data_IF_444971326377
#
_entry.id   IF_444971326377
#
_cell.length_a   1.000
_cell.length_b   1.000
_cell.length_c   1.000
_cell.angle_alpha   90.00
_cell.angle_beta   90.00
_cell.angle_gamma   90.00
#
_symmetry.space_group_name_H-M   'P 1'
#
loop_
_entity.id
_entity.type
_entity.pdbx_description
1 polymer ?
#
# COMPACT_ATOMS: atom_id res chain seq x y z
N UNK A 1 -13.74 7.55 -5.14
CA UNK A 1 -15.20 7.17 -6.08
C UNK A 1 -15.94 8.12 -7.07
N UNK A 2 -15.77 9.34 -6.68
CA UNK A 2 -16.22 10.50 -7.77
C UNK A 2 -15.21 10.73 -8.32
N UNK A 3 -13.81 10.27 -8.54
CA UNK A 3 -12.75 10.76 -9.19
C UNK A 3 -12.14 11.80 -8.90
N UNK A 4 -12.73 12.88 -7.78
CA UNK A 4 -11.75 13.96 -7.15
C UNK A 4 -10.60 13.53 -6.38
N UNK A 5 -10.17 12.38 -6.02
CA UNK A 5 -8.57 12.12 -5.33
C UNK A 5 -8.44 10.75 -5.83
N UNK A 6 -7.30 10.57 -5.98
CA UNK A 6 -6.04 9.41 -5.72
C UNK A 6 -6.38 8.88 -5.07
N UNK A 7 -5.99 7.17 -4.57
CA UNK A 7 -5.68 7.04 -3.35
C UNK A 7 -4.00 6.49 -3.70
N UNK A 8 -3.20 6.90 -2.90
CA UNK A 8 -2.02 6.21 -2.87
C UNK A 8 -1.53 5.25 -1.78
N UNK A 9 -1.48 4.23 -1.89
CA UNK A 9 -1.68 3.24 -0.60
C UNK A 9 -0.12 2.57 -0.67
N UNK A 10 1.29 2.52 -0.08
CA UNK A 10 2.11 2.19 0.07
C UNK A 10 2.90 1.95 1.30
N UNK A 11 4.34 1.23 1.26
CA UNK A 11 4.69 0.53 2.30
C UNK A 11 5.10 -0.87 2.52
N UNK A 12 5.68 -1.24 3.28
CA UNK A 12 6.47 -2.25 3.77
C UNK A 12 5.11 -3.46 3.29
N UNK A 13 6.05 -4.75 2.96
CA UNK A 13 4.86 -6.03 2.81
C UNK A 13 4.64 -6.39 5.02
N UNK A 14 5.43 -6.44 5.23
CA UNK A 14 5.84 -7.04 6.73
C UNK A 14 6.33 -5.85 7.22
N UNK A 15 6.43 -4.80 8.53
CA UNK A 15 7.40 -4.00 9.23
C UNK A 15 7.76 -4.88 9.68
N UNK A 16 9.31 -4.96 10.55
CA UNK A 16 10.09 -5.39 11.70
C UNK A 16 10.02 -4.76 13.18
N UNK A 17 10.50 -4.81 13.90
CA UNK A 17 10.76 -3.52 15.18
C UNK A 17 11.75 -3.30 15.32
N UNK A 18 12.93 -4.12 14.38
CA UNK A 18 14.56 -3.32 13.84
C UNK A 18 14.20 -2.25 13.50
N UNK A 19 12.99 -1.92 12.26
CA UNK A 19 13.16 -1.65 11.49
C UNK A 19 12.41 -0.21 11.85
N UNK A 20 12.16 -0.11 13.55
CA UNK A 20 11.28 1.51 14.26
C UNK A 20 12.54 2.39 14.62
N UNK A 21 12.89 2.78 13.61
CA UNK A 21 14.61 3.40 13.75
C UNK A 21 14.31 5.18 12.72
N UNK A 22 14.27 5.65 13.14
CA UNK A 22 14.20 7.66 12.51
C UNK A 22 14.68 7.30 10.95
N UNK A 23 16.04 6.99 10.73
CA UNK A 23 16.34 6.65 9.37
C UNK A 23 15.64 5.48 8.25
N UNK A 24 14.71 4.98 9.05
CA UNK A 24 14.27 4.03 8.02
C UNK A 24 12.56 4.32 7.92
N UNK A 25 12.01 4.78 8.94
CA UNK A 25 11.03 6.01 9.29
C UNK A 25 10.70 7.02 8.29
N UNK A 26 11.84 8.16 7.97
CA UNK A 26 12.03 8.86 7.15
C UNK A 26 12.00 8.61 5.46
N UNK A 27 12.41 7.59 5.53
CA UNK A 27 12.82 7.03 4.22
C UNK A 27 11.12 6.51 3.87
N UNK A 28 10.54 6.12 4.52
CA UNK A 28 9.21 5.44 4.10
C UNK A 28 8.67 6.56 3.57
N UNK A 29 8.45 7.37 4.45
CA UNK A 29 7.54 8.97 4.24
C UNK A 29 8.10 9.34 3.07
N UNK A 30 9.46 9.64 3.10
CA UNK A 30 10.09 10.17 1.68
C UNK A 30 9.56 9.94 0.23
N UNK A 31 9.60 8.33 0.19
CA UNK A 31 9.33 7.82 -1.11
C UNK A 31 7.73 8.22 -1.50
N UNK A 32 6.96 8.06 -0.17
CA UNK A 32 5.41 8.62 -0.66
C UNK A 32 4.96 9.73 -0.99
N UNK A 33 5.83 10.77 -0.20
CA UNK A 33 5.84 12.34 -0.60
C UNK A 33 6.57 12.39 -2.47
N UNK A 34 7.34 11.81 -2.35
CA UNK A 34 8.37 11.97 -3.98
C UNK A 34 7.08 11.49 -4.58
N UNK A 35 6.57 10.26 -4.55
CA UNK A 35 5.57 9.46 -5.45
C UNK A 35 4.18 10.37 -5.65
N UNK A 36 4.08 11.27 -4.39
CA UNK A 36 3.08 11.70 -4.42
C UNK A 36 2.78 13.20 -4.95
N UNK A 37 3.92 13.36 -4.90
CA UNK A 37 4.15 15.15 -6.13
C UNK A 37 4.02 14.36 -7.37
N UNK A 38 4.81 13.59 -7.80
CA UNK A 38 4.84 13.02 -9.45
C UNK A 38 3.51 13.20 -9.35
N UNK A 39 2.34 12.19 -8.38
CA UNK A 39 0.59 12.73 -9.43
C UNK A 39 0.43 13.18 -9.11
N UNK A 40 0.19 14.26 -8.40
CA UNK A 40 -0.58 15.56 -7.87
C UNK A 40 0.04 16.47 -9.32
N UNK A 41 1.14 16.42 -9.56
CA UNK A 41 1.47 17.41 -10.34
C UNK A 41 1.23 16.66 -12.05
N UNK A 42 1.14 15.09 -12.25
CA UNK A 42 0.87 14.97 -13.64
C UNK A 42 -0.80 14.74 -13.70
N UNK A 43 -1.06 14.55 -12.75
CA UNK A 43 -2.31 13.73 -12.99
C UNK A 43 -3.63 15.19 -12.66
N UNK A 44 -2.69 16.33 -12.50
CA UNK A 44 -3.74 17.28 -11.87
C UNK A 44 -4.97 17.19 -10.44
N UNK A 45 -4.43 16.07 -10.09
CA UNK A 45 -5.61 15.41 -8.79
C UNK A 45 -4.93 15.57 -7.34
N UNK A 46 -5.61 16.05 -6.26
CA UNK A 46 -5.41 15.21 -5.21
C UNK A 46 -5.05 14.36 -4.99
N UNK A 47 -3.91 14.16 -4.16
CA UNK A 47 -3.50 12.29 -3.72
C UNK A 47 -3.74 11.97 -2.52
N UNK A 48 -4.84 10.88 -1.53
CA UNK A 48 -4.74 10.67 -0.80
C UNK A 48 -3.30 9.49 -0.30
N UNK A 49 -2.70 10.05 0.79
CA UNK A 49 -1.54 9.08 0.97
C UNK A 49 -1.88 8.40 2.35
N UNK A 50 -1.49 7.01 1.85
CA UNK A 50 -2.17 6.12 3.15
C UNK A 50 -0.62 4.99 3.01
N UNK A 51 -0.09 5.37 4.51
CA UNK A 51 1.40 4.12 4.06
C UNK A 51 1.13 3.07 4.89
N UNK A 52 1.64 1.45 4.60
CA UNK A 52 1.56 0.55 4.48
C UNK A 52 2.65 0.24 5.72
N UNK A 53 2.36 1.37 7.27
CA UNK A 53 3.27 1.25 8.27
C UNK A 53 2.46 1.51 9.42
N UNK A 54 3.20 1.86 10.00
CA UNK A 54 2.71 1.59 11.76
C UNK A 54 1.55 0.85 12.34
N UNK A 55 2.10 -0.14 12.20
CA UNK A 55 1.16 -1.39 12.80
C UNK A 55 0.99 -2.87 11.62
N UNK A 56 2.10 -2.50 10.55
CA UNK A 56 2.19 -3.47 9.11
C UNK A 56 2.90 -4.85 9.76
N UNK A 57 3.02 -5.00 11.10
CA UNK A 57 3.60 -5.93 11.34
C UNK A 57 3.26 -7.57 11.34
N UNK A 58 2.18 -8.02 11.22
CA UNK A 58 1.70 -9.32 10.44
C UNK A 58 1.00 -9.49 9.09
N UNK A 59 1.02 -11.08 8.55
CA UNK A 59 0.84 -10.95 7.62
C UNK A 59 0.06 -12.57 7.41
N UNK A 60 -1.15 -12.81 7.29
CA UNK A 60 -1.46 -14.23 6.89
C UNK A 60 -1.06 -14.84 5.75
N UNK A 61 -0.55 -16.46 6.48
CA UNK A 61 0.07 -16.87 5.19
C UNK A 61 -0.53 -18.35 4.78
N UNK A 62 0.08 -18.59 3.34
CA UNK A 62 -0.45 -19.53 2.80
C UNK A 62 -0.81 -21.05 3.19
N UNK A 63 0.49 -21.35 4.32
CA UNK A 63 0.49 -22.25 4.98
C UNK A 63 0.92 -22.19 6.57
N UNK A 64 0.38 -23.14 7.50
CA UNK A 64 0.51 -22.66 8.77
C UNK A 64 1.68 -23.29 9.40
N UNK A 65 2.57 -24.00 8.68
CA UNK A 65 3.77 -24.47 8.79
C UNK A 65 4.85 -24.41 7.56
N UNK A 66 6.29 -24.38 7.74
CA UNK A 66 7.45 -24.08 7.06
C UNK A 66 8.45 -25.36 7.58
N UNK A 67 9.21 -26.00 6.29
CA UNK A 67 9.63 -27.20 6.49
C UNK A 67 11.03 -26.61 5.76
N UNK A 68 12.37 -26.82 6.73
CA UNK A 68 13.53 -26.80 6.11
C UNK A 68 14.57 -27.51 6.83
N UNK A 69 15.67 -28.37 5.90
CA UNK A 69 15.68 -29.45 6.10
C UNK A 69 15.61 -30.23 6.94
N UNK A 70 13.98 -30.55 6.88
CA UNK A 70 13.74 -31.73 7.22
C UNK A 70 12.85 -31.49 8.48
N UNK A 71 13.27 -30.50 9.32
CA UNK A 71 12.74 -29.61 10.28
C UNK A 71 11.52 -29.37 9.75
N UNK A 72 10.55 -29.55 10.79
CA UNK A 72 8.90 -28.66 10.04
C UNK A 72 8.48 -27.40 11.44
N UNK A 73 8.22 -26.04 10.97
CA UNK A 73 7.66 -25.51 12.34
C UNK A 73 6.96 -24.67 11.86
N UNK A 74 5.84 -23.92 12.82
CA UNK A 74 5.21 -22.87 12.57
C UNK A 74 5.44 -21.45 11.84
N UNK A 75 5.16 -21.19 10.67
CA UNK A 75 5.40 -20.30 9.29
C UNK A 75 5.69 -19.08 10.20
N UNK A 76 6.46 -18.00 9.71
CA UNK A 76 6.99 -16.56 10.36
C UNK A 76 5.98 -16.02 10.10
N UNK A 77 5.15 -15.05 10.96
CA UNK A 77 3.71 -14.95 10.53
C UNK A 77 4.05 -13.20 10.47
N UNK A 78 5.14 -12.55 10.99
CA UNK A 78 5.22 -11.41 11.45
C UNK A 78 5.82 -11.09 12.50
N UNK A 79 6.59 -9.87 13.18
CA UNK A 79 6.90 -9.56 14.61
C UNK A 79 5.77 -9.71 15.95
N UNK A 80 4.84 -9.05 15.02
CA UNK A 80 3.19 -9.03 15.97
C UNK A 80 2.83 -10.45 16.22
N UNK A 81 3.25 -11.60 16.03
CA UNK A 81 2.95 -13.01 16.06
C UNK A 81 4.00 -13.74 17.07
N UNK A 82 5.18 -13.62 15.71
CA UNK A 82 6.69 -14.92 16.39
C UNK A 82 7.23 -13.81 15.67
N UNK A 83 8.88 -15.01 15.71
CA UNK A 83 10.34 -14.39 15.23
C UNK A 83 10.68 -14.77 13.88
N UNK A 84 11.37 -14.11 12.89
CA UNK A 84 12.20 -14.72 11.86
C UNK A 84 12.77 -16.44 11.94
N UNK A 85 13.67 -16.40 12.62
CA UNK A 85 14.76 -17.54 13.47
C UNK A 85 13.96 -18.60 13.13
N UNK A 86 14.98 -19.22 12.55
CA UNK A 86 13.64 -20.77 12.66
C UNK A 86 14.03 -21.93 13.80
N UNK A 87 13.66 -21.39 14.63
CA UNK A 87 13.76 -22.28 15.76
C UNK A 87 12.47 -22.55 16.43
N UNK A 88 12.07 -23.76 17.10
CA UNK A 88 10.80 -24.20 17.86
C UNK A 88 10.51 -22.99 18.80
N UNK A 89 11.86 -22.15 19.76
CA UNK A 89 10.98 -20.83 20.16
C UNK A 89 10.67 -19.69 19.65
N UNK A 90 11.56 -19.25 18.59
CA UNK A 90 11.22 -18.27 18.15
C UNK A 90 10.44 -18.08 17.29
N UNK A 91 9.54 -19.81 16.74
CA UNK A 91 8.43 -19.70 15.94
C UNK A 91 7.31 -19.95 16.83
N UNK A 92 7.13 -19.94 17.72
CA UNK A 92 5.75 -20.00 19.18
C UNK A 92 5.62 -18.22 19.16
N UNK A 93 4.24 -18.18 18.67
CA UNK A 93 2.91 -17.15 18.89
C UNK A 93 3.64 -16.56 20.12
N UNK A 94 3.78 -15.73 20.74
CA UNK A 94 3.95 -14.41 21.61
C UNK A 94 2.99 -13.90 21.98
N UNK A 95 1.96 -13.33 23.23
CA UNK A 95 1.25 -12.35 23.20
C UNK A 95 1.75 -11.24 23.64
N UNK A 96 2.83 -11.31 24.08
CA UNK A 96 3.52 -10.15 24.58
C UNK A 96 4.30 -9.36 23.66
N UNK A 97 4.42 -9.40 22.03
CA UNK A 97 4.28 -8.85 20.86
C UNK A 97 3.37 -8.33 20.32
N UNK A 98 2.28 -8.38 20.44
CA UNK A 98 0.82 -7.66 20.53
C UNK A 98 1.27 -6.15 21.17
N UNK A 99 1.88 -5.77 22.39
CA UNK A 99 2.09 -4.91 23.06
C UNK A 99 3.36 -4.35 22.41
N UNK A 100 4.45 -4.78 22.45
CA UNK A 100 5.37 -4.52 21.68
C UNK A 100 5.36 -3.78 20.43
N UNK A 101 4.03 -4.29 19.31
CA UNK A 101 3.99 -3.95 18.09
C UNK A 101 2.91 -2.55 18.16
N UNK A 102 2.20 -2.67 19.48
CA UNK A 102 1.37 -1.01 19.48
C UNK A 102 2.75 -0.21 20.07
N UNK A 103 3.47 -0.49 20.86
CA UNK A 103 4.27 0.45 21.27
C UNK A 103 4.84 1.33 19.96
N UNK A 104 5.66 0.14 18.97
CA UNK A 104 6.37 0.65 18.07
C UNK A 104 5.51 1.43 16.90
N UNK A 105 3.82 0.65 16.96
CA UNK A 105 3.12 1.64 16.00
C UNK A 105 3.23 3.01 16.57
N UNK A 106 3.08 3.29 17.51
CA UNK A 106 2.20 4.74 18.72
C UNK A 106 3.61 5.25 17.95
N UNK A 107 4.80 4.39 18.40
CA UNK A 107 6.46 5.73 18.22
C UNK A 107 6.31 6.27 17.10
N UNK A 108 6.51 5.12 15.95
CA UNK A 108 6.12 5.26 14.32
C UNK A 108 4.79 6.16 14.03
N UNK A 109 3.88 6.35 14.42
CA UNK A 109 2.78 7.55 14.18
C UNK A 109 3.62 8.67 15.16
N UNK A 110 3.75 8.78 15.85
CA UNK A 110 4.40 10.47 16.87
C UNK A 110 5.07 10.73 16.01
N UNK A 111 5.91 9.79 15.18
CA UNK A 111 7.40 10.24 14.71
C UNK A 111 6.92 10.97 13.58
N UNK A 112 6.32 10.44 12.69
CA UNK A 112 5.95 10.67 11.12
C UNK A 112 4.89 12.15 11.43
N UNK A 113 3.60 12.01 12.25
CA UNK A 113 3.14 13.11 12.97
C UNK A 113 4.33 14.94 12.86
N UNK A 114 4.80 14.36 13.60
CA UNK A 114 6.49 15.42 14.02
C UNK A 114 6.94 15.77 12.90
N UNK A 115 7.90 14.85 12.17
CA UNK A 115 7.68 15.10 10.46
C UNK A 115 7.05 16.05 10.00
N UNK A 116 5.47 15.64 10.00
CA UNK A 116 5.46 16.65 9.04
C UNK A 116 4.40 17.82 9.63
N UNK A 117 3.88 17.86 10.77
CA UNK A 117 4.00 19.40 11.62
C UNK A 117 5.40 19.91 11.46
N UNK A 118 6.56 19.64 11.66
CA UNK A 118 7.70 20.08 11.73
C UNK A 118 8.06 20.43 10.17
N UNK A 119 7.61 20.41 9.10
CA UNK A 119 7.60 20.91 7.82
C UNK A 119 8.63 19.71 7.15
N UNK A 120 8.71 18.76 7.39
CA UNK A 120 8.99 17.75 6.54
C UNK A 120 8.90 17.44 5.43
N UNK A 121 7.72 17.79 5.45
CA UNK A 121 6.54 17.82 3.90
C UNK A 121 6.19 18.82 3.07
N UNK A 122 6.87 19.95 3.76
CA UNK A 122 6.62 20.88 2.93
C UNK A 122 6.71 21.24 1.53
N UNK A 123 6.17 21.48 0.64
CA UNK A 123 6.46 21.81 -1.19
C UNK A 123 7.39 22.47 -1.17
N UNK A 124 7.40 23.59 -0.36
CA UNK A 124 8.62 24.54 -0.74
C UNK A 124 10.38 24.28 -0.46
N UNK A 125 10.10 22.51 -0.08
CA UNK A 125 11.75 22.31 0.15
C UNK A 125 12.01 20.77 -0.20
N UNK A 126 10.99 20.63 -1.51
CA UNK A 126 11.39 19.18 -2.22
C UNK A 126 12.21 18.37 -1.97
N UNK A 127 13.78 19.13 -2.10
CA UNK A 127 14.77 18.89 -2.00
C UNK A 127 15.32 18.00 -0.82
N UNK A 128 14.49 18.30 0.29
CA UNK A 128 14.38 17.41 1.47
C UNK A 128 14.15 16.22 1.41
N UNK A 129 13.16 15.53 0.54
CA UNK A 129 12.87 14.55 -0.02
C UNK A 129 14.04 13.57 -0.90
N UNK A 130 14.88 14.27 -1.17
CA UNK A 130 15.97 14.07 -1.90
C UNK A 130 16.75 12.51 -1.69
N UNK A 131 16.52 11.16 -1.97
CA UNK A 131 17.01 10.35 -1.97
C UNK A 131 18.32 10.12 -2.98
N UNK A 132 19.45 9.97 -2.87
CA UNK A 132 20.21 10.22 -3.79
C UNK A 132 20.48 9.34 -4.39
N UNK A 133 19.57 8.63 -4.89
CA UNK A 133 19.88 7.78 -6.06
C UNK A 133 18.76 8.14 -7.81
N UNK A 134 17.74 9.54 -7.48
CA UNK A 134 17.32 10.06 -8.75
C UNK A 134 18.80 10.37 -9.78
N UNK A 135 20.09 10.07 -9.44
CA UNK A 135 20.94 10.41 -10.11
C UNK A 135 21.01 9.50 -11.21
N UNK A 136 20.69 8.41 -10.72
CA UNK A 136 20.54 7.11 -11.58
C UNK A 136 19.79 6.13 -12.63
N UNK A 137 18.65 7.02 -12.20
CA UNK A 137 17.34 7.13 -13.32
C UNK A 137 17.69 7.68 -14.56
N UNK A 138 16.69 7.25 -15.37
CA UNK A 138 16.25 7.66 -16.83
C UNK A 138 14.95 8.70 -16.69
N UNK A 139 14.73 8.58 -15.97
CA UNK A 139 13.22 9.47 -15.56
C UNK A 139 13.90 10.44 -14.62
N UNK A 140 15.19 10.51 -14.18
CA UNK A 140 15.84 11.87 -13.07
C UNK A 140 15.45 13.23 -14.02
N UNK A 141 16.00 13.23 -14.81
CA UNK A 141 15.63 14.51 -15.24
C UNK A 141 14.08 14.77 -15.88
N UNK A 142 13.56 14.37 -15.80
CA UNK A 142 11.77 14.62 -16.00
C UNK A 142 11.11 14.82 -14.71
N UNK A 143 11.81 14.07 -13.53
CA UNK A 143 11.35 14.21 -12.05
C UNK A 143 12.29 15.55 -11.67
N UNK A 144 13.41 15.85 -12.09
CA UNK A 144 13.74 17.20 -11.44
C UNK A 144 13.38 18.28 -12.45
N UNK A 145 13.07 17.95 -13.35
CA UNK A 145 12.01 19.20 -14.19
C UNK A 145 10.53 19.63 -13.37
N UNK A 146 10.14 18.23 -13.13
CA UNK A 146 8.78 18.26 -12.18
C UNK A 146 9.08 19.13 -11.05
N UNK A 147 9.42 18.79 -10.25
CA UNK A 147 9.91 19.41 -8.62
C UNK A 147 10.33 20.92 -8.82
N UNK A 148 11.39 21.39 -9.72
CA UNK A 148 11.70 22.92 -10.46
C UNK A 148 10.38 23.40 -10.56
N UNK A 149 9.10 22.52 -11.36
CA UNK A 149 8.21 23.74 -12.20
C UNK A 149 6.84 23.90 -11.08
N UNK A 150 6.91 22.43 -10.31
CA UNK A 150 6.63 22.70 -8.67
C UNK A 150 6.90 24.01 -7.80
N UNK A 151 8.33 24.05 -7.40
CA UNK A 151 9.08 25.20 -6.87
C UNK A 151 8.53 26.79 -7.45
N UNK A 152 8.35 26.30 -9.15
CA UNK A 152 8.32 28.06 -9.10
C UNK A 152 6.98 28.27 -9.04
N UNK A 153 5.83 26.89 -9.66
CA UNK A 153 4.49 27.42 -9.42
C UNK A 153 4.38 28.12 -8.18
N UNK A 154 4.79 27.39 -6.95
CA UNK A 154 4.82 27.64 -5.52
C UNK A 154 4.73 29.38 -5.34
N UNK A 155 5.95 29.49 -5.49
CA UNK A 155 6.39 30.84 -5.79
C UNK A 155 5.67 31.96 -5.98
N UNK A 156 5.06 31.68 -7.27
CA UNK A 156 4.34 32.57 -8.14
C UNK A 156 3.11 32.85 -7.59
N UNK A 157 2.27 31.46 -6.88
CA UNK A 157 1.15 31.78 -5.93
C UNK A 157 1.30 32.78 -4.82
N UNK A 158 2.17 32.43 -4.12
CA UNK A 158 3.11 33.26 -2.43
C UNK A 158 3.23 34.75 -3.45
N UNK A 159 3.62 35.05 -4.37
CA UNK A 159 3.82 36.25 -4.88
C UNK A 159 2.29 37.02 -5.12
N UNK A 160 1.30 36.20 -5.29
CA UNK A 160 0.30 36.90 -5.87
C UNK A 160 -0.95 36.82 -4.47
N UNK A 161 -0.81 35.73 -3.82
CA UNK A 161 -1.99 35.68 -2.52
C UNK A 161 -1.05 35.77 -0.87
N UNK A 162 0.30 36.20 -1.12
CA UNK A 162 0.54 35.79 0.16
C UNK A 162 0.91 34.04 0.97
N UNK A 163 1.89 33.87 1.77
CA UNK A 163 1.80 32.89 2.22
C UNK A 163 0.22 31.69 2.64
N UNK A 164 0.68 30.88 1.84
CA UNK A 164 -0.43 29.62 1.67
C UNK A 164 -0.26 28.24 2.66
N UNK A 165 -1.16 28.48 3.52
CA UNK A 165 -0.54 27.88 5.02
C UNK A 165 -1.26 25.99 4.42
N UNK A 166 -1.86 25.89 3.50
CA UNK A 166 -1.95 24.45 3.09
C UNK A 166 -0.92 23.97 2.37
N UNK A 167 0.45 24.61 2.17
CA UNK A 167 1.19 23.83 1.47
C UNK A 167 2.38 23.54 2.19
N UNK A 168 2.17 24.06 3.21
CA UNK A 168 3.45 23.83 4.24
C UNK A 168 2.96 22.00 5.07
N UNK A 169 1.46 21.54 4.84
CA UNK A 169 1.16 20.29 6.00
C UNK A 169 0.36 20.05 4.22
N UNK A 170 0.58 18.06 4.88
CA UNK A 170 0.24 16.94 3.82
C UNK A 170 -0.83 16.25 4.86
N UNK A 171 -2.21 15.88 4.60
CA UNK A 171 -2.63 14.65 5.52
C UNK A 171 -1.97 13.46 5.04
N UNK A 172 -1.50 12.70 5.83
CA UNK A 172 -1.13 11.63 6.18
C UNK A 172 -1.85 10.40 6.63
N UNK A 173 -2.63 8.88 6.70
CA UNK A 173 -3.15 8.00 7.25
C UNK A 173 -2.14 6.87 6.75
N UNK A 174 -2.67 6.02 7.75
CA UNK A 174 -1.77 4.69 8.03
C UNK A 174 -2.77 3.28 7.59
N UNK A 175 -2.47 2.05 7.33
CA UNK A 175 -3.02 1.23 6.85
C UNK A 175 -2.22 -0.17 6.94
N UNK A 176 -3.03 -0.94 7.37
CA UNK A 176 -2.44 -2.17 7.41
C UNK A 176 -3.70 -3.42 7.57
N UNK A 177 -2.91 -4.91 7.12
CA UNK A 177 -3.90 -5.84 7.41
C UNK A 177 -4.29 -6.16 8.84
N UNK A 178 -5.71 -6.83 8.41
CA UNK A 178 -6.18 -7.03 9.90
C UNK A 178 -5.59 -8.35 10.36
N UNK A 179 -5.34 -7.95 11.57
CA UNK A 179 -4.95 -9.46 12.72
C UNK A 179 -6.19 -9.11 13.99
N UNK A 180 -7.12 -9.53 14.27
CA UNK A 180 -8.38 -9.50 14.78
C UNK A 180 -7.91 -9.50 16.57
N UNK A 181 -7.41 -10.36 16.54
CA UNK A 181 -7.01 -10.00 18.35
C UNK A 181 -6.60 -8.54 18.62
N UNK A 182 -5.44 -8.08 18.32
CA UNK A 182 -4.93 -7.06 17.72
C UNK A 182 -6.10 -5.78 17.61
N UNK A 183 -6.91 -5.92 16.42
CA UNK A 183 -7.91 -4.98 16.30
C UNK A 183 -8.84 -4.75 17.21
N UNK A 184 -9.12 -5.82 17.35
CA UNK A 184 -10.32 -6.34 18.76
C UNK A 184 -9.91 -5.29 20.49
N UNK A 185 -8.33 -5.50 20.49
CA UNK A 185 -8.30 -4.82 21.49
C UNK A 185 -8.28 -3.25 21.56
N UNK A 186 -7.84 -2.66 20.21
CA UNK A 186 -7.75 -1.45 20.13
C UNK A 186 -9.11 -0.55 19.54
N UNK A 187 -10.26 -1.29 19.31
CA UNK A 187 -11.40 -1.11 18.90
C UNK A 187 -12.27 -0.29 20.31
N UNK A 188 -12.71 1.18 20.12
CA UNK A 188 -13.81 1.86 21.23
C UNK A 188 -14.73 2.22 20.53
N UNK A 189 -15.35 3.00 20.94
CA UNK A 189 -15.99 4.54 21.32
C UNK A 189 -15.80 5.42 21.28
N UNK A 190 -15.36 6.32 20.22
CA UNK A 190 -14.96 7.67 20.59
C UNK A 190 -15.25 8.53 20.49
N UNK A 191 -15.34 9.87 21.60
CA UNK A 191 -16.36 10.74 21.90
C UNK A 191 -16.66 11.59 20.79
N UNK A 192 -18.68 11.84 20.58
CA UNK A 192 -19.35 12.63 19.36
C UNK A 192 -19.21 12.00 18.07
N UNK A 193 -18.90 10.86 18.75
CA UNK A 193 -18.76 10.04 16.86
C UNK A 193 -19.59 8.94 16.75
N UNK A 194 -20.59 8.20 16.49
CA UNK A 194 -21.53 7.11 17.18
C UNK A 194 -20.81 6.29 16.31
N UNK A 195 -20.93 4.62 17.29
CA UNK A 195 -20.63 3.63 16.65
C UNK A 195 -18.83 3.43 16.67
N UNK A 196 -18.29 1.92 16.59
CA UNK A 196 -17.39 1.72 17.18
C UNK A 196 -16.19 1.72 15.84
N UNK A 197 -15.04 2.61 16.42
CA UNK A 197 -13.46 3.04 15.46
C UNK A 197 -12.61 1.49 16.25
N UNK A 198 -11.50 1.16 15.01
CA UNK A 198 -10.39 0.41 15.03
C UNK A 198 -9.49 1.46 14.80
N UNK A 199 -8.76 1.70 16.35
CA UNK A 199 -7.56 2.93 16.36
C UNK A 199 -6.50 2.48 16.64
N UNK A 200 -6.32 1.51 15.78
CA UNK A 200 -4.79 1.10 15.44
C UNK A 200 -3.98 1.14 13.98
N UNK A 201 -5.20 1.38 13.26
CA UNK A 201 -5.04 2.51 12.42
C UNK A 201 -6.08 3.29 11.51
N UNK A 202 -5.83 3.76 10.40
CA UNK A 202 -7.17 5.13 9.76
C UNK A 202 -7.43 3.82 8.91
N UNK A 203 -7.12 3.10 7.88
CA UNK A 203 -7.60 2.47 6.94
C UNK A 203 -6.99 1.09 7.28
N UNK A 204 -7.98 -0.02 7.81
CA UNK A 204 -7.67 -1.30 7.61
C UNK A 204 -8.11 -2.19 6.83
N UNK A 205 -7.61 -3.16 6.55
CA UNK A 205 -7.86 -4.16 5.23
C UNK A 205 -8.32 -5.71 5.75
N UNK A 206 -9.10 -6.04 4.92
CA UNK A 206 -9.22 -8.03 4.75
C UNK A 206 -8.44 -8.31 3.76
N UNK A 207 -7.79 -9.13 4.00
CA UNK A 207 -6.28 -9.63 3.35
C UNK A 207 -7.47 -11.09 2.40
N UNK A 208 -6.98 -11.42 1.39
CA UNK A 208 -7.92 -12.55 0.29
C UNK A 208 -8.19 -14.07 1.10
N UNK A 209 -7.05 -14.41 2.28
CA UNK A 209 -7.41 -15.17 2.72
C UNK A 209 -8.43 -15.65 3.66
N UNK A 210 -8.66 -14.70 3.90
CA UNK A 210 -9.70 -13.98 5.24
C UNK A 210 -11.07 -13.59 5.11
N UNK A 211 -10.89 -13.36 3.77
CA UNK A 211 -12.19 -12.52 3.36
C UNK A 211 -13.56 -13.39 2.99
N UNK A 212 -13.35 -14.41 3.50
CA UNK A 212 -14.66 -15.39 3.64
C UNK A 212 -16.28 -14.56 3.99
N UNK A 213 -17.02 -15.06 3.35
CA UNK A 213 -18.46 -13.85 4.11
C UNK A 213 -19.34 -14.45 5.23
N UNK A 214 -18.89 -15.48 5.64
CA UNK A 214 -19.42 -15.60 7.14
C UNK A 214 -18.19 -15.50 7.85
N UNK A 215 -16.70 -15.39 7.62
CA UNK A 215 -15.68 -15.31 8.80
C UNK A 215 -15.41 -13.81 9.91
N UNK A 216 -15.06 -14.22 10.46
CA UNK A 216 -14.71 -13.16 11.21
C UNK A 216 -14.13 -12.14 11.26
N UNK A 217 -13.49 -11.97 9.91
CA UNK A 217 -12.67 -10.92 9.90
C UNK A 217 -14.15 -10.08 9.34
N UNK A 218 -15.10 -10.53 8.42
CA UNK A 218 -16.06 -10.11 7.52
C UNK A 218 -16.54 -9.63 8.77
N UNK A 219 -17.14 -10.19 9.70
CA UNK A 219 -18.22 -9.85 11.08
C UNK A 219 -17.86 -8.29 11.68
N UNK A 220 -15.95 -8.27 11.58
CA UNK A 220 -15.85 -7.72 12.32
C UNK A 220 -15.41 -6.43 11.89
N UNK A 221 -15.27 -6.53 10.59
CA UNK A 221 -14.88 -5.19 9.89
C UNK A 221 -16.84 -4.43 9.63
N UNK A 222 -17.85 -5.59 9.74
CA UNK A 222 -19.43 -4.77 9.95
C UNK A 222 -19.64 -4.07 11.24
N UNK A 223 -18.63 -4.21 12.04
CA UNK A 223 -19.51 -3.48 13.25
C UNK A 223 -18.22 -2.47 13.55
N UNK A 224 -17.23 -1.74 12.62
CA UNK A 224 -16.38 -0.40 12.82
C UNK A 224 -16.83 0.11 12.03
N UNK A 225 -16.51 1.45 12.17
CA UNK A 225 -17.33 3.02 11.35
C UNK A 225 -15.30 3.67 10.63
N UNK A 226 -14.62 3.05 10.76
CA UNK A 226 -13.31 3.31 9.92
C UNK A 226 -14.01 3.23 8.65
N UNK A 227 -13.13 3.51 6.72
CA UNK A 227 -13.33 3.41 6.33
C UNK A 227 -12.41 2.12 5.89
N UNK A 228 -12.65 1.00 5.13
CA UNK A 228 -12.48 -0.56 5.15
C UNK A 228 -12.29 -0.47 3.92
N UNK A 229 -10.86 -1.74 3.52
CA UNK A 229 -10.82 -2.12 2.01
C UNK A 229 -11.08 -3.67 2.55
N UNK A 230 -10.87 -4.50 1.28
CA UNK A 230 -10.87 -5.80 1.05
C UNK A 230 -10.27 -6.01 -0.22
N UNK A 231 -9.31 -7.52 -0.47
CA UNK A 231 -8.40 -7.82 -1.27
C UNK A 231 -8.92 -8.73 -2.08
N UNK A 232 -9.08 -8.69 -3.46
CA UNK A 232 -9.88 -9.35 -4.32
C UNK A 232 -9.18 -10.04 -5.43
N UNK A 233 -9.31 -11.25 -5.42
CA UNK A 233 -8.19 -12.04 -6.22
C UNK A 233 -9.48 -12.79 -7.65
N UNK A 234 -7.72 -13.36 -8.12
CA UNK A 234 -8.68 -13.95 -9.38
C UNK A 234 -9.83 -14.87 -9.65
N UNK A 235 -9.51 -15.22 -8.41
CA UNK A 235 -10.53 -16.27 -7.84
C UNK A 235 -11.79 -16.15 -7.53
N UNK A 236 -12.34 -15.17 -7.60
CA UNK A 236 -13.62 -14.45 -6.80
C UNK A 236 -14.40 -14.22 -8.27
N UNK A 237 -15.75 -14.69 -7.32
CA UNK A 237 -16.71 -14.36 -8.91
C UNK A 237 -17.77 -13.24 -8.03
N UNK A 238 -18.34 -13.05 -9.48
CA UNK A 238 -19.64 -11.82 -9.24
C UNK A 238 -20.57 -12.33 -8.12
N UNK A 239 -21.22 -13.77 -7.93
CA UNK A 239 -21.59 -14.04 -6.72
C UNK A 239 -21.16 -14.20 -5.47
N UNK A 240 -19.93 -14.49 -5.68
CA UNK A 240 -19.12 -13.97 -3.96
C UNK A 240 -19.10 -12.84 -3.79
N UNK A 241 -17.93 -12.09 -4.73
CA UNK A 241 -18.19 -10.66 -4.33
C UNK A 241 -19.36 -9.44 -4.18
N UNK A 242 -20.26 -9.80 -4.66
CA UNK A 242 -21.87 -8.99 -4.49
C UNK A 242 -22.50 -9.21 -2.82
N UNK A 243 -22.04 -10.20 -2.57
CA UNK A 243 -22.72 -10.33 -0.39
C UNK A 243 -21.80 -9.83 0.06
N UNK A 244 -20.65 -10.08 -0.34
CA UNK A 244 -19.56 -9.33 0.55
C UNK A 244 -19.81 -8.05 0.58
N UNK A 245 -19.74 -7.03 -0.67
CA UNK A 245 -19.87 -5.60 -0.83
C UNK A 245 -21.13 -5.24 0.23
N UNK A 246 -22.23 -5.96 0.07
CA UNK A 246 -23.42 -5.98 0.33
C UNK A 246 -23.01 -6.04 2.22
N UNK A 247 -22.55 -6.90 2.38
CA UNK A 247 -22.47 -7.16 3.85
C UNK A 247 -21.43 -6.36 4.82
N UNK A 248 -20.22 -5.14 3.70
CA UNK A 248 -19.12 -4.88 4.04
C UNK A 248 -20.09 -3.39 4.70
N UNK A 249 -21.02 -3.11 3.11
CA UNK A 249 -21.22 -1.45 3.01
C UNK A 249 -22.93 -1.58 2.74
N UNK A 250 -23.58 -2.42 3.88
CA UNK A 250 -25.18 -2.34 3.45
C UNK A 250 -25.90 -1.03 3.18
N UNK A 251 -25.24 0.17 3.71
CA UNK A 251 -25.95 1.67 3.52
C UNK A 251 -25.77 2.58 2.35
N UNK A 252 -24.45 1.43 1.61
CA UNK A 252 -23.82 1.77 0.15
C UNK A 252 -23.40 3.75 0.40
N UNK A 253 -22.61 3.58 1.83
CA UNK A 253 -22.41 4.81 1.98
C UNK A 253 -20.78 4.89 1.47
N UNK A 254 -20.81 6.48 0.87
CA UNK A 254 -19.44 7.10 0.25
C UNK A 254 -18.64 7.15 0.64
N UNK A 255 -17.53 6.17 0.10
CA UNK A 255 -16.14 6.41 0.71
C UNK A 255 -15.75 5.25 2.06
N UNK A 256 -16.84 4.95 2.09
CA UNK A 256 -16.67 3.36 2.88
C UNK A 256 -15.87 1.98 2.66
N UNK A 257 -16.20 1.87 1.26
CA UNK A 257 -15.66 0.41 0.85
C UNK A 257 -14.92 0.54 -0.16
N UNK A 258 -13.53 0.23 -0.03
CA UNK A 258 -12.45 -0.39 -1.35
C UNK A 258 -12.00 -2.02 -1.59
N UNK A 259 -12.33 -2.07 -2.70
CA UNK A 259 -11.99 -3.10 -3.18
C UNK A 259 -10.88 -3.35 -4.21
N UNK A 260 -9.61 -3.82 -3.32
CA UNK A 260 -8.20 -3.74 -3.76
C UNK A 260 -7.98 -5.02 -4.58
N UNK A 261 -8.24 -4.97 -6.00
CA UNK A 261 -8.01 -6.10 -6.77
C UNK A 261 -6.40 -6.19 -7.09
N UNK A 262 -6.44 -7.71 -7.15
CA UNK A 262 -5.06 -8.70 -7.49
C UNK A 262 -4.76 -9.41 -8.20
N UNK A 263 -5.13 -9.38 -9.55
CA UNK A 263 -5.45 -10.62 -10.35
C UNK A 263 -3.92 -10.99 -10.87
N UNK A 264 -2.82 -10.33 -10.99
CA UNK A 264 -1.67 -10.90 -11.76
C UNK A 264 -1.69 -10.50 -13.22
N UNK A 265 -0.60 -9.70 -13.94
CA UNK A 265 -0.11 -9.47 -15.53
C UNK A 265 -1.16 -10.55 -16.20
N UNK A 266 -1.02 -11.80 -16.20
CA UNK A 266 -1.38 -12.84 -16.77
C UNK A 266 -2.57 -13.61 -16.53
N UNK A 267 -4.06 -12.91 -15.57
CA UNK A 267 -4.99 -12.88 -15.80
C UNK A 267 -6.05 -11.86 -15.57
N UNK A 268 -5.27 -11.01 -15.40
CA UNK A 268 -6.35 -9.62 -14.95
C UNK A 268 -7.26 -9.17 -15.91
N UNK A 269 -6.98 -9.73 -17.12
CA UNK A 269 -7.69 -9.15 -18.28
C UNK A 269 -9.01 -9.73 -18.66
N UNK A 270 -9.15 -11.09 -17.93
CA UNK A 270 -10.27 -12.21 -17.86
C UNK A 270 -11.02 -12.11 -16.45
N UNK A 271 -9.74 -12.03 -15.21
CA UNK A 271 -10.56 -11.94 -14.11
C UNK A 271 -11.55 -10.82 -13.70
N UNK A 272 -10.82 -9.46 -13.65
CA UNK A 272 -11.47 -8.10 -13.79
C UNK A 272 -12.68 -7.95 -14.38
N UNK A 273 -13.14 -8.03 -15.46
CA UNK A 273 -14.28 -7.37 -15.95
C UNK A 273 -15.64 -7.61 -15.83
N UNK A 274 -15.59 -9.23 -15.23
CA UNK A 274 -16.95 -9.32 -14.65
C UNK A 274 -17.40 -8.80 -13.35
N UNK A 275 -16.16 -8.23 -12.61
CA UNK A 275 -16.61 -8.12 -10.83
C UNK A 275 -16.55 -6.39 -11.12
N UNK A 276 -16.05 -5.61 -11.98
CA UNK A 276 -16.23 -4.46 -12.39
C UNK A 276 -17.62 -4.50 -13.10
N UNK A 277 -18.48 -5.08 -13.98
CA UNK A 277 -19.62 -5.13 -14.38
C UNK A 277 -20.74 -6.16 -13.15
N UNK A 278 -20.53 -6.49 -12.87
CA UNK A 278 -21.29 -6.91 -11.51
C UNK A 278 -21.71 -5.64 -10.25
N UNK A 279 -20.68 -5.16 -9.38
CA UNK A 279 -20.81 -4.25 -8.77
C UNK A 279 -21.23 -3.15 -9.82
N UNK A 280 -21.09 -2.69 -11.00
CA UNK A 280 -21.87 -1.82 -11.98
C UNK A 280 -22.75 -1.68 -11.93
N UNK A 281 -23.36 -3.16 -12.42
CA UNK A 281 -25.01 -3.39 -12.41
C UNK A 281 -25.65 -3.25 -11.31
N UNK A 282 -25.54 -3.61 -10.39
CA UNK A 282 -26.01 -3.80 -8.43
C UNK A 282 -25.95 -2.14 -8.38
N UNK A 283 -25.09 -1.58 -9.14
CA UNK A 283 -25.53 0.23 -8.64
C UNK A 283 -24.76 0.48 -6.89
N UNK A 284 -23.61 -0.60 -6.62
CA UNK A 284 -22.97 -0.15 -5.79
C UNK A 284 -21.92 0.63 -5.97
N UNK A 285 -21.07 1.24 -4.66
CA UNK A 285 -20.51 2.68 -4.55
C UNK A 285 -19.16 1.80 -3.78
N UNK A 286 -18.36 1.87 -4.42
CA UNK A 286 -17.02 1.10 -3.79
C UNK A 286 -15.90 1.87 -4.85
N UNK A 287 -14.50 1.96 -4.15
CA UNK A 287 -13.51 2.46 -4.61
C UNK A 287 -12.54 0.99 -5.05
N UNK A 288 -12.16 1.02 -6.49
CA UNK A 288 -11.25 0.30 -7.00
C UNK A 288 -9.98 0.63 -6.59
N UNK A 289 -9.13 0.00 -6.14
CA UNK A 289 -7.67 -0.01 -6.11
C UNK A 289 -6.85 -1.27 -7.07
N UNK A 290 -5.88 -0.78 -7.52
CA UNK A 290 -4.65 -1.76 -8.26
C UNK A 290 -3.73 -2.22 -7.22
N UNK A 291 -3.56 -3.96 -6.59
CA UNK A 291 -2.54 -3.88 -6.05
C UNK A 291 -1.87 -5.22 -7.50
N UNK A 292 -0.70 -4.44 -8.06
CA UNK A 292 -0.33 -5.40 -9.17
C UNK A 292 1.74 -5.95 -8.35
N UNK A 293 1.28 -6.21 -7.35
CA UNK A 293 2.22 -6.70 -6.65
C UNK A 293 1.90 -8.09 -6.20
N UNK A 294 0.64 -8.42 -5.45
CA UNK A 294 0.52 -9.62 -4.77
C UNK A 294 0.39 -10.91 -5.92
N UNK A 295 -0.16 -10.48 -6.78
CA UNK A 295 -0.34 -11.69 -8.21
C UNK A 295 0.58 -11.74 -9.49
N UNK A 296 2.04 -11.10 -8.59
CA UNK A 296 2.84 -11.10 -9.75
C UNK A 296 4.05 -11.90 -8.84
N UNK A 297 4.17 -12.36 -7.69
CA UNK A 297 5.22 -12.76 -6.88
C UNK A 297 5.64 -14.48 -7.51
N UNK A 298 6.50 -14.51 -7.72
CA UNK A 298 7.34 -15.96 -8.37
C UNK A 298 8.85 -16.07 -7.20
N UNK A 299 9.55 -17.41 -7.65
CA UNK A 299 10.58 -17.95 -6.54
C UNK A 299 11.03 -18.11 -7.68
N UNK A 300 12.54 -17.58 -7.43
CA UNK A 300 13.77 -18.22 -8.51
C UNK A 300 14.00 -19.68 -8.00
N UNK A 301 15.16 -19.97 -9.15
CA UNK A 301 15.83 -21.27 -8.99
C UNK A 301 16.56 -21.30 -7.82
N UNK A 302 17.33 -20.46 -7.23
CA UNK A 302 18.27 -20.29 -5.97
C UNK A 302 17.40 -20.04 -5.17
N UNK A 303 15.83 -20.40 -4.73
CA UNK A 303 14.92 -19.85 -3.79
C UNK A 303 14.25 -18.82 -3.11
N UNK A 304 15.25 -17.36 -4.16
CA UNK A 304 14.24 -15.77 -3.70
C UNK A 304 12.99 -15.84 -3.85
N UNK A 305 12.48 -15.55 -3.45
CA UNK A 305 10.64 -14.38 -3.89
C UNK A 305 11.56 -13.06 -4.59
N UNK A 306 10.74 -13.36 -5.58
CA UNK A 306 10.86 -11.57 -6.46
C UNK A 306 9.76 -11.49 -7.14
N UNK A 307 9.93 -10.47 -7.92
CA UNK A 307 8.71 -9.80 -8.86
C UNK A 307 9.13 -9.35 -10.14
N UNK A 308 8.92 -9.85 -11.27
CA UNK A 308 9.20 -8.78 -12.06
C UNK A 308 8.46 -7.82 -12.36
N UNK A 309 9.30 -6.40 -12.63
CA UNK A 309 8.72 -5.13 -12.71
C UNK A 309 7.85 -5.00 -13.78
N UNK A 310 8.42 -5.56 -15.23
CA UNK A 310 7.56 -5.45 -16.20
C UNK A 310 6.14 -6.43 -16.34
N UNK A 311 6.30 -7.14 -14.96
CA UNK A 311 4.69 -7.69 -14.56
C UNK A 311 3.94 -6.84 -13.85
N UNK A 312 4.27 -6.38 -12.77
CA UNK A 312 3.56 -5.23 -11.86
C UNK A 312 3.32 -4.06 -13.01
N UNK A 313 4.39 -3.55 -13.98
CA UNK A 313 3.65 -2.60 -14.64
C UNK A 313 2.59 -2.89 -15.75
N UNK A 314 2.84 -4.40 -16.38
CA UNK A 314 1.57 -4.59 -17.27
C UNK A 314 0.72 -5.24 -16.57
N UNK A 315 0.19 -5.21 -14.91
CA UNK A 315 -0.78 -5.40 -14.64
C UNK A 315 -1.29 -4.19 -14.15
N UNK A 316 -0.74 -3.30 -13.93
CA UNK A 316 -1.10 -1.84 -13.49
C UNK A 316 -1.54 -1.10 -14.66
N UNK A 317 -0.90 -1.67 -15.88
CA UNK A 317 -1.51 -0.44 -17.09
C UNK A 317 -2.57 -1.45 -18.08
N UNK A 318 -2.43 -2.47 -17.83
CA UNK A 318 -3.67 -3.65 -18.27
C UNK A 318 -5.12 -2.65 -17.32
N UNK A 319 -4.97 -2.79 -15.92
CA UNK A 319 -6.15 -2.30 -14.90
C UNK A 319 -6.85 -1.10 -15.84
N UNK A 320 -5.76 0.20 -15.66
CA UNK A 320 -6.05 1.41 -16.43
C UNK A 320 -7.51 1.46 -17.74
N UNK A 321 -6.51 0.64 -18.51
CA UNK A 321 -6.96 0.07 -19.63
C UNK A 321 -8.53 -0.24 -19.50
N UNK A 322 -8.96 -1.71 -18.61
CA UNK A 322 -9.93 -2.27 -18.09
C UNK A 322 -11.18 -1.51 -17.42
N UNK A 323 -10.73 -0.69 -16.63
CA UNK A 323 -11.65 -0.19 -16.23
C UNK A 323 -11.96 1.29 -17.00
N UNK A 324 -11.24 1.96 -17.91
CA UNK A 324 -11.71 2.69 -19.06
C UNK A 324 -12.75 1.88 -19.89
N UNK A 325 -12.42 0.78 -20.55
CA UNK A 325 -13.50 0.24 -20.87
C UNK A 325 -14.72 -0.49 -20.50
N UNK A 326 -14.89 -0.39 -19.60
CA UNK A 326 -15.75 -0.45 -18.60
C UNK A 326 -16.25 -0.06 -18.08
N UNK A 327 -16.30 1.84 -18.41
CA UNK A 327 -17.19 2.72 -17.90
C UNK A 327 -16.64 3.06 -16.56
N UNK A 328 -15.44 2.59 -15.53
CA UNK A 328 -15.45 2.70 -14.25
C UNK A 328 -14.16 3.51 -14.01
N UNK A 329 -14.07 3.67 -12.61
CA UNK A 329 -12.44 4.40 -12.64
C UNK A 329 -11.78 3.53 -11.76
N UNK A 330 -10.22 3.42 -12.40
CA UNK A 330 -9.23 3.35 -10.75
C UNK A 330 -8.62 4.13 -10.28
N UNK A 331 -9.38 4.25 -8.92
CA UNK A 331 -8.99 5.29 -7.93
C UNK A 331 -8.12 4.94 -7.28
N UNK A 332 -6.86 4.30 -7.20
CA UNK A 332 -6.19 4.39 -6.55
C UNK A 332 -5.20 2.99 -6.85
N UNK A 333 -4.19 2.80 -6.28
CA UNK A 333 -2.84 1.81 -6.00
C UNK A 333 -2.55 1.48 -4.69
N UNK A 334 -2.29 0.42 -4.31
CA UNK A 334 -1.99 -0.41 -3.28
C UNK A 334 -0.47 -1.15 -3.77
N UNK A 335 0.75 -0.85 -3.05
CA UNK A 335 2.12 -1.08 -3.33
C UNK A 335 2.95 -1.22 -2.28
N UNK A 336 3.62 -2.72 -2.68
CA UNK A 336 4.35 -2.99 -1.46
C UNK A 336 6.11 -2.38 -2.09
N UNK A 337 7.02 -1.41 -0.94
CA UNK A 337 7.95 -0.49 -1.50
C UNK A 337 8.60 -0.12 0.08
N UNK A 338 9.94 0.14 -0.54
CA UNK A 338 10.73 0.75 0.45
C UNK A 338 10.98 1.85 -0.16
N UNK A 339 11.73 3.16 0.66
CA UNK A 339 12.76 3.98 0.83
C UNK A 339 14.06 3.54 0.86
N UNK A 340 14.58 2.08 0.56
CA UNK A 340 15.74 1.84 0.50
C UNK A 340 16.03 1.20 -0.58
N UNK A 341 17.44 1.18 -0.93
CA UNK A 341 18.69 0.61 -2.22
C UNK A 341 18.10 -0.89 -2.09
N UNK A 342 17.12 -1.48 -2.13
CA UNK A 342 16.69 -3.28 -2.33
C UNK A 342 16.64 -3.32 -3.24
N UNK A 343 17.49 -5.04 -3.72
CA UNK A 343 17.29 -6.15 -4.85
C UNK A 343 16.44 -6.94 -4.64
N UNK A 344 14.78 -6.42 -4.37
CA UNK A 344 14.16 -7.35 -4.23
C UNK A 344 12.97 -8.00 -4.99
N UNK A 345 12.94 -6.64 -6.53
CA UNK A 345 12.44 -7.22 -7.62
C UNK A 345 13.14 -6.47 -8.39
N UNK A 346 13.10 -7.68 -9.65
CA UNK A 346 13.93 -7.88 -10.71
C UNK A 346 13.39 -6.91 -12.08
N UNK A 347 14.07 -6.36 -12.71
CA UNK A 347 14.04 -5.19 -13.91
C UNK A 347 13.96 -4.10 -13.36
N UNK A 348 13.29 -2.86 -13.60
CA UNK A 348 13.22 -1.47 -13.65
C UNK A 348 14.52 -1.06 -14.47
N UNK A 349 14.94 0.62 -14.09
CA UNK A 349 15.64 1.35 -14.78
C UNK A 349 17.52 0.70 -14.51
N UNK A 350 17.63 0.01 -13.77
CA UNK A 350 18.69 -0.89 -13.34
C UNK A 350 18.79 -1.98 -14.05
N UNK A 351 17.94 -2.50 -14.69
CA UNK A 351 17.98 -4.07 -15.13
C UNK A 351 17.86 -5.16 -13.87
N UNK A 352 17.68 -4.66 -12.83
CA UNK A 352 18.22 -5.65 -12.06
C UNK A 352 17.72 -7.58 -12.03
N UNK A 353 18.79 -7.91 -12.61
CA UNK A 353 18.61 -9.77 -12.73
C UNK A 353 18.69 -10.22 -11.54
N UNK A 354 18.57 -11.70 -11.55
CA UNK A 354 18.21 -12.64 -10.23
C UNK A 354 19.65 -12.65 -9.97
N UNK A 355 20.52 -12.59 -10.46
CA UNK A 355 21.86 -12.55 -10.01
C UNK A 355 22.41 -11.33 -9.16
N UNK A 356 21.21 -10.35 -8.93
CA UNK A 356 21.59 -8.93 -8.33
C UNK A 356 20.53 -8.78 -6.64
N UNK A 357 19.77 -10.14 -6.74
CA UNK A 357 18.73 -10.07 -5.71
C UNK A 357 19.42 -10.76 -4.40
N UNK A 358 20.65 -10.83 -4.38
CA UNK A 358 21.39 -11.29 -3.25
C UNK A 358 22.32 -10.12 -2.11
N UNK A 359 22.66 -9.28 -3.24
CA UNK A 359 22.83 -7.92 -2.86
C UNK A 359 22.53 -7.16 -1.79
N UNK A 360 21.03 -6.60 -1.95
CA UNK A 360 20.84 -6.25 -0.85
C UNK A 360 19.09 -6.65 -0.80
N UNK A 361 18.51 -7.68 -0.42
CA UNK A 361 17.57 -8.68 -0.29
C UNK A 361 17.39 -8.60 1.28
N UNK A 362 16.25 -7.58 1.59
CA UNK A 362 16.24 -7.77 3.18
C UNK A 362 14.57 -8.22 3.84
N UNK A 363 13.87 -8.19 2.93
CA UNK A 363 12.35 -8.89 2.93
C UNK A 363 12.35 -9.66 3.11
N UNK A 364 11.91 -9.84 4.71
CA UNK A 364 11.75 -11.91 5.49
C UNK A 364 10.32 -12.44 4.91
N UNK A 365 9.73 -11.79 4.21
CA UNK A 365 8.10 -12.38 3.71
C UNK A 365 8.21 -12.13 2.14
N UNK A 366 7.49 -11.00 1.37
CA UNK A 366 7.24 -10.86 0.10
C UNK A 366 8.22 -9.68 -0.72
N UNK A 367 9.03 -9.66 -1.56
CA UNK A 367 9.74 -8.36 -2.17
C UNK A 367 9.16 -6.95 -1.95
N UNK A 368 9.71 -6.41 -1.91
CA UNK A 368 8.97 -4.74 -2.43
C UNK A 368 9.93 -3.84 -3.38
N UNK A 369 9.29 -2.90 -3.80
CA UNK A 369 10.05 -1.91 -4.78
C UNK A 369 11.10 -1.36 -4.15
N UNK A 370 11.88 -1.14 -4.61
CA UNK A 370 12.91 -0.47 -4.20
C UNK A 370 12.50 1.23 -4.65
N UNK A 371 12.80 2.47 -4.15
CA UNK A 371 12.62 3.64 -4.26
C UNK A 371 12.35 4.46 -5.90
N UNK A 372 13.58 3.65 -6.63
CA UNK A 372 13.73 3.94 -7.73
C UNK A 372 12.37 3.14 -8.56
N UNK A 373 11.71 1.97 -8.62
CA UNK A 373 10.98 1.15 -9.22
C UNK A 373 9.76 2.11 -8.78
N UNK A 374 9.72 2.10 -7.29
CA UNK A 374 8.15 3.32 -7.33
C UNK A 374 7.99 4.20 -7.70
N UNK A 375 9.21 5.09 -8.15
CA UNK A 375 9.10 6.60 -8.57
C UNK A 375 8.86 5.92 -10.37
N UNK A 376 9.18 5.40 -11.10
CA UNK A 376 8.62 4.24 -12.33
C UNK A 376 7.59 4.13 -12.41
N UNK A 377 6.64 3.51 -11.46
CA UNK A 377 5.11 3.25 -11.01
C UNK A 377 4.55 4.81 -10.89
N UNK A 378 4.93 5.62 -10.21
CA UNK A 378 4.21 7.03 -9.89
C UNK A 378 4.19 7.63 -11.38
N UNK A 379 5.40 7.62 -12.07
CA UNK A 379 5.36 8.05 -13.75
C UNK A 379 4.28 7.15 -14.51
N UNK A 380 4.28 6.03 -14.88
CA UNK A 380 3.39 5.08 -15.41
C UNK A 380 2.15 6.09 -15.01
N UNK A 381 1.39 6.06 -14.02
CA UNK A 381 0.45 5.79 -13.81
C UNK A 381 -0.34 7.59 -14.52
N UNK A 382 0.90 8.70 -14.21
CA UNK A 382 0.26 9.68 -14.64
C UNK A 382 0.59 9.54 -16.05
N UNK A 383 1.56 9.04 -16.88
CA UNK A 383 1.46 8.98 -18.71
C UNK A 383 0.00 8.28 -18.91
N UNK A 384 -0.68 6.94 -17.95
CA UNK A 384 -2.11 6.36 -18.44
C UNK A 384 -3.20 7.37 -18.08
N UNK A 385 -3.09 8.06 -16.97
CA UNK A 385 -4.49 8.55 -16.66
C UNK A 385 -4.48 10.30 -17.31
N UNK A 386 -2.81 10.45 -18.49
CA UNK A 386 -3.22 11.77 -19.88
C UNK A 386 -3.83 10.79 -20.82
N UNK A 387 -3.57 9.61 -21.03
CA UNK A 387 -3.94 8.97 -22.70
C UNK A 387 -5.38 8.87 -21.93
N UNK A 388 -6.25 8.58 -20.87
CA UNK A 388 -7.48 8.43 -20.61
C UNK A 388 -8.32 9.80 -20.54
N UNK A 389 -7.90 10.97 -20.16
CA UNK A 389 -8.58 12.25 -20.53
C UNK A 389 -8.68 12.62 -21.93
#
# INVERSE_FOLDING_TARGET
QEGQRFLLQGGDCAESFADCTSPVISNRLKVLLQMSLVLVHGMRMPVLRVGRFAGQYAKPRSTDMETRDGVTLPSFRGDLVNSPEFTAEARRADPQRLIQAHAHSALTMNFVRALIDGGFADLHHPEYWDLAWVEHSPLAAEYRRMVAGIGDSLRFMETLAGPIAGFTRVDFFTSHEALLHYEEALTRQVPRHPGWFNLSTHFPWIGMRTAALDGAHVEYFRGIRNPIAVKVGPSVTPEQLLPLVEALNPDDEPGRLTLIHRMGNAQIAKALPPLLDAVKRAGRRVLWVADPMHGNTESTSNGYKTRRFDNIRGELDQAFDIHAAAGTRLGGVHLELTGEDVTECMGGARDLSEADLDRAYKSTLDPRLNYEQSLEIAMLIVHKSQKGA
#
